data_IF_122598547339
#
_entry.id   IF_122598547339
#
_cell.length_a   1.000
_cell.length_b   1.000
_cell.length_c   1.000
_cell.angle_alpha   90.00
_cell.angle_beta   90.00
_cell.angle_gamma   90.00
#
_symmetry.space_group_name_H-M   'P 1'
#
loop_
_entity.id
_entity.type
_entity.pdbx_description
1 polymer ?
#
# COMPACT_ATOMS: atom_id res chain seq x y z
N UNK A 1 5.25 24.71 28.10
CA UNK A 1 5.21 25.88 26.72
C UNK A 1 6.31 25.07 25.41
N UNK A 2 6.13 23.53 25.14
CA UNK A 2 6.98 23.49 24.43
C UNK A 2 5.98 22.45 23.42
N UNK A 3 4.21 22.06 23.49
CA UNK A 3 3.15 21.79 22.32
C UNK A 3 2.75 23.07 21.18
N UNK A 4 3.27 24.07 21.75
CA UNK A 4 2.88 24.98 20.26
C UNK A 4 3.90 24.91 19.22
N UNK A 5 4.76 24.21 19.15
CA UNK A 5 5.87 24.20 18.26
C UNK A 5 5.76 22.62 17.19
N UNK A 6 5.48 21.61 17.65
CA UNK A 6 5.45 20.63 16.88
C UNK A 6 3.89 20.28 16.28
N UNK A 7 4.76 20.38 14.78
CA UNK A 7 3.39 20.52 13.23
C UNK A 7 2.56 18.98 13.50
N UNK A 8 2.47 18.35 14.46
CA UNK A 8 2.35 17.18 14.08
C UNK A 8 1.43 17.02 15.43
N UNK A 9 1.01 17.68 16.16
CA UNK A 9 -0.43 18.49 17.40
C UNK A 9 -0.96 19.68 16.45
N UNK A 10 -1.20 19.37 15.32
CA UNK A 10 -2.20 20.78 14.42
C UNK A 10 -3.31 19.54 14.53
N UNK A 11 -4.79 19.84 14.82
CA UNK A 11 -5.68 19.59 15.13
C UNK A 11 -7.46 19.80 13.56
N UNK A 12 -6.95 21.03 13.04
CA UNK A 12 -7.31 21.44 11.79
C UNK A 12 -6.88 21.33 10.46
N UNK A 13 -7.08 21.65 9.41
CA UNK A 13 -6.49 22.16 7.95
C UNK A 13 -5.76 21.34 7.73
N UNK A 14 -5.19 21.43 6.29
CA UNK A 14 -3.98 20.45 6.10
C UNK A 14 -2.60 20.12 6.98
N UNK A 15 -1.95 18.76 7.02
CA UNK A 15 -1.16 18.69 7.57
C UNK A 15 0.17 19.78 7.01
N UNK A 16 1.24 20.04 7.92
CA UNK A 16 2.46 20.82 7.83
C UNK A 16 3.41 20.09 6.91
N UNK A 17 3.37 19.36 6.22
CA UNK A 17 4.16 18.31 5.43
C UNK A 17 5.41 18.54 5.19
N UNK A 18 5.26 20.13 5.11
CA UNK A 18 6.83 20.73 4.42
C UNK A 18 7.94 20.97 5.91
N UNK A 19 7.33 20.93 6.87
CA UNK A 19 7.80 21.78 8.56
C UNK A 19 8.02 20.07 9.76
N UNK A 20 7.26 18.83 8.55
CA UNK A 20 7.75 17.73 9.93
C UNK A 20 9.00 16.85 9.28
N UNK A 21 9.42 16.34 10.80
CA UNK A 21 10.61 16.31 10.71
C UNK A 21 11.20 14.76 11.81
N UNK A 22 11.72 14.42 11.60
CA UNK A 22 11.91 12.44 12.68
C UNK A 22 11.35 12.88 13.47
N UNK A 23 12.26 13.88 14.35
CA UNK A 23 12.37 14.49 15.91
C UNK A 23 10.86 14.75 16.32
N UNK A 24 10.49 15.09 15.39
CA UNK A 24 9.00 15.53 15.82
C UNK A 24 7.96 14.32 16.14
N UNK A 25 8.05 13.03 15.61
CA UNK A 25 7.12 12.45 15.72
C UNK A 25 7.36 11.35 17.27
N UNK A 26 8.44 10.89 18.19
CA UNK A 26 8.27 10.56 19.65
C UNK A 26 7.09 11.57 20.47
N UNK A 27 7.65 13.07 20.25
CA UNK A 27 7.28 13.56 21.24
C UNK A 27 5.64 13.67 20.87
N UNK A 28 5.30 14.33 19.76
CA UNK A 28 3.90 14.60 19.04
C UNK A 28 2.75 12.94 19.11
N UNK A 29 3.34 12.19 18.78
CA UNK A 29 2.92 10.50 19.11
C UNK A 29 2.67 10.21 20.67
N UNK A 30 3.71 10.05 21.25
CA UNK A 30 3.73 10.50 22.90
C UNK A 30 2.37 10.76 23.55
N UNK A 31 2.76 12.55 23.36
CA UNK A 31 1.64 13.12 23.87
C UNK A 31 -0.05 12.91 23.47
N UNK A 32 -0.13 12.83 21.77
CA UNK A 32 -1.66 12.46 21.50
C UNK A 32 -1.73 11.36 22.09
N UNK A 33 -1.34 10.25 22.21
CA UNK A 33 -1.65 8.35 23.27
C UNK A 33 -2.20 9.14 24.57
N UNK A 34 -1.11 10.01 25.18
CA UNK A 34 -1.57 10.37 26.50
C UNK A 34 -3.10 10.76 26.43
N UNK A 35 -3.17 11.69 25.98
CA UNK A 35 -4.17 11.85 25.85
C UNK A 35 -5.50 11.57 25.07
N UNK A 36 -5.33 10.64 24.03
CA UNK A 36 -6.54 9.54 24.20
C UNK A 36 -6.27 8.44 25.20
N UNK A 37 -5.71 8.02 25.97
CA UNK A 37 -5.91 7.66 26.91
C UNK A 37 -6.74 7.64 28.06
N UNK A 38 -6.61 9.33 28.57
CA UNK A 38 -7.00 10.02 29.65
C UNK A 38 -8.19 10.16 28.76
N UNK A 39 -8.84 10.80 27.68
CA UNK A 39 -9.98 10.69 26.77
C UNK A 39 -10.97 9.49 26.98
N UNK A 40 -10.02 8.29 26.39
CA UNK A 40 -11.08 6.23 26.77
C UNK A 40 -11.17 6.57 28.48
N UNK A 41 -10.62 6.75 29.59
CA UNK A 41 -10.59 6.62 30.62
C UNK A 41 -11.77 7.48 31.44
N UNK A 42 -12.37 8.57 30.49
CA UNK A 42 -12.98 9.78 31.35
C UNK A 42 -14.15 9.09 30.30
N UNK A 43 -14.05 8.51 29.16
CA UNK A 43 -15.66 7.92 28.42
C UNK A 43 -15.73 6.64 29.20
N UNK A 44 -15.08 5.97 29.81
CA UNK A 44 -15.18 4.79 30.24
C UNK A 44 -15.62 4.87 31.43
N UNK A 45 -15.35 6.04 32.61
CA UNK A 45 -15.68 5.90 33.81
C UNK A 45 -17.44 6.90 33.38
N UNK A 46 -17.85 8.10 32.54
CA UNK A 46 -18.63 8.30 32.51
C UNK A 46 -19.66 8.07 31.03
N UNK A 47 -19.60 6.76 30.96
CA UNK A 47 -20.06 5.64 30.02
C UNK A 47 -22.16 6.39 29.95
N UNK A 48 -22.46 7.18 28.89
CA UNK A 48 -23.93 7.09 27.87
C UNK A 48 -24.03 7.18 27.17
N UNK A 49 -24.81 6.04 27.05
CA UNK A 49 -25.05 5.20 25.57
C UNK A 49 -26.15 5.85 24.49
N UNK A 50 -25.88 6.48 24.44
CA UNK A 50 -26.24 7.49 23.43
C UNK A 50 -25.38 7.83 22.40
N UNK A 51 -25.95 8.75 21.14
CA UNK A 51 -25.19 8.91 20.11
C UNK A 51 -24.01 9.88 20.43
N UNK A 52 -24.56 10.89 21.35
CA UNK A 52 -23.67 12.11 21.67
C UNK A 52 -23.12 11.67 22.98
N UNK A 53 -23.60 10.38 24.03
CA UNK A 53 -22.55 10.33 25.12
C UNK A 53 -21.58 9.57 24.71
N UNK A 54 -21.57 8.93 23.62
CA UNK A 54 -20.37 7.44 23.42
C UNK A 54 -19.70 7.51 22.14
N UNK A 55 -20.40 7.94 20.78
CA UNK A 55 -20.14 7.66 19.75
C UNK A 55 -19.34 8.75 18.99
N UNK A 56 -19.66 10.02 19.70
CA UNK A 56 -19.54 11.57 19.52
C UNK A 56 -18.34 11.52 19.61
N UNK A 57 -17.88 11.52 21.48
CA UNK A 57 -16.77 11.75 21.86
C UNK A 57 -15.59 10.37 22.28
N UNK A 58 -16.40 9.51 21.05
CA UNK A 58 -14.74 8.49 20.83
C UNK A 58 -14.38 8.92 19.63
N UNK A 59 -15.05 9.85 18.37
CA UNK A 59 -14.62 10.25 17.76
C UNK A 59 -13.90 11.64 17.57
N UNK A 60 -14.63 12.34 18.35
CA UNK A 60 -13.59 13.52 18.97
C UNK A 60 -12.25 12.89 19.44
N UNK A 61 -12.13 12.02 19.89
CA UNK A 61 -10.74 12.01 21.02
C UNK A 61 -10.04 10.94 19.86
N UNK A 62 -10.41 10.62 19.13
CA UNK A 62 -9.54 10.06 17.93
C UNK A 62 -8.64 10.88 17.19
N UNK A 63 -9.51 12.41 17.14
CA UNK A 63 -9.14 13.58 15.99
C UNK A 63 -7.10 13.52 15.86
N UNK A 64 -7.19 14.20 17.45
CA UNK A 64 -5.48 14.32 17.27
C UNK A 64 -4.34 13.09 17.51
N UNK A 65 -5.15 12.18 17.62
CA UNK A 65 -4.16 10.64 16.95
C UNK A 65 -3.54 10.61 15.58
N UNK A 66 -5.23 11.12 14.59
CA UNK A 66 -5.00 11.12 12.65
C UNK A 66 -4.51 11.51 12.52
N UNK A 67 -4.33 13.19 13.10
CA UNK A 67 -3.49 14.42 12.97
C UNK A 67 -2.34 13.80 12.79
N UNK A 68 -1.59 13.27 14.17
CA UNK A 68 -0.14 13.22 14.19
C UNK A 68 0.56 12.00 13.44
N UNK A 69 -0.40 10.75 13.54
CA UNK A 69 0.07 9.37 12.80
C UNK A 69 -0.35 9.20 11.31
N UNK A 70 -0.90 9.77 11.12
CA UNK A 70 -1.68 10.02 9.70
C UNK A 70 -0.64 10.40 8.90
N UNK A 71 -0.08 11.69 8.89
CA UNK A 71 0.95 12.29 8.04
C UNK A 71 2.17 11.53 8.25
N UNK A 72 2.63 10.76 9.53
CA UNK A 72 3.51 9.97 9.93
C UNK A 72 3.72 8.85 8.65
N UNK A 73 2.76 8.01 8.70
CA UNK A 73 2.19 6.67 7.96
C UNK A 73 2.31 7.03 6.27
N UNK A 74 1.86 8.31 5.71
CA UNK A 74 1.94 9.03 4.36
C UNK A 74 3.60 9.36 3.80
N UNK A 75 4.43 9.77 5.00
CA UNK A 75 6.02 10.31 4.72
C UNK A 75 6.54 8.59 4.68
N UNK A 76 6.26 7.95 5.37
CA UNK A 76 6.94 6.53 5.54
C UNK A 76 6.52 5.71 3.99
N UNK A 77 5.31 6.24 3.05
CA UNK A 77 4.80 5.93 1.95
C UNK A 77 5.65 6.34 0.91
N UNK A 78 5.52 7.39 0.78
CA UNK A 78 5.43 8.56 0.12
C UNK A 78 7.01 9.07 -0.63
N UNK A 79 8.06 9.33 0.67
CA UNK A 79 9.15 9.97 1.04
C UNK A 79 9.94 9.30 2.30
N UNK A 80 10.34 8.17 2.12
CA UNK A 80 10.81 7.51 3.39
C UNK A 80 12.27 7.49 3.54
N UNK A 81 12.89 7.91 4.84
CA UNK A 81 13.91 7.48 4.70
C UNK A 81 14.14 6.46 5.96
N UNK A 82 15.42 6.65 6.31
CA UNK A 82 16.19 5.63 7.80
C UNK A 82 15.71 6.45 8.81
N UNK A 83 15.66 7.43 9.26
CA UNK A 83 15.41 8.30 9.78
C UNK A 83 13.81 8.07 10.64
N UNK A 84 12.91 8.45 9.29
CA UNK A 84 11.51 8.70 9.38
C UNK A 84 11.50 6.94 10.05
N UNK A 85 11.45 5.79 9.68
CA UNK A 85 12.00 4.31 10.19
C UNK A 85 12.22 4.04 11.30
N UNK A 86 13.06 4.47 12.25
CA UNK A 86 13.75 4.57 12.99
C UNK A 86 12.50 5.15 14.03
N UNK A 87 11.70 6.16 13.51
CA UNK A 87 11.03 6.65 14.90
C UNK A 87 9.96 6.47 15.11
N UNK A 88 9.14 5.31 13.79
CA UNK A 88 7.98 4.69 13.48
C UNK A 88 8.17 3.47 14.03
N UNK A 89 9.33 2.72 14.47
CA UNK A 89 9.43 1.84 14.69
C UNK A 89 9.62 1.95 16.19
N UNK A 90 9.93 2.93 16.84
CA UNK A 90 10.13 3.50 18.36
C UNK A 90 8.50 3.47 18.89
N UNK A 91 7.64 3.66 17.67
CA UNK A 91 6.54 4.56 18.50
C UNK A 91 5.32 3.22 18.17
N UNK A 92 5.89 2.40 17.20
CA UNK A 92 4.54 1.60 16.56
C UNK A 92 4.01 0.71 17.79
N UNK A 93 5.37 0.02 18.85
CA UNK A 93 4.09 -0.50 19.56
C UNK A 93 3.50 0.05 20.84
N UNK A 94 3.35 1.39 20.87
CA UNK A 94 2.73 2.16 22.01
C UNK A 94 1.31 2.70 20.92
N UNK A 95 1.56 2.80 19.66
CA UNK A 95 0.41 2.79 18.98
C UNK A 95 -0.69 1.37 18.56
N UNK A 96 0.00 0.71 18.51
CA UNK A 96 -0.94 -0.77 18.72
C UNK A 96 -1.18 -1.19 19.68
N UNK A 97 -0.75 -0.91 21.26
CA UNK A 97 -1.02 -1.06 22.49
C UNK A 97 -2.42 -0.05 22.72
N UNK A 98 -2.54 1.09 22.25
CA UNK A 98 -3.80 1.89 22.60
C UNK A 98 -4.71 1.54 21.45
N UNK A 99 -4.32 1.32 20.03
CA UNK A 99 -5.69 0.42 19.42
C UNK A 99 -5.93 -0.68 20.01
N UNK A 100 -5.07 -1.81 20.42
CA UNK A 100 -5.86 -3.14 21.23
C UNK A 100 -6.22 -2.23 22.23
N UNK A 101 -6.41 -1.40 22.79
CA UNK A 101 -6.81 -1.24 24.34
C UNK A 101 -8.67 -0.48 24.13
N UNK A 102 -8.33 0.19 23.16
CA UNK A 102 -9.83 0.59 22.59
C UNK A 102 -10.32 0.05 21.78
N UNK A 103 -10.04 -1.07 21.13
CA UNK A 103 -10.73 -1.80 20.55
C UNK A 103 -11.53 -3.20 21.66
N UNK A 104 -10.49 -3.59 23.13
CA UNK A 104 -11.08 -4.15 24.02
C UNK A 104 -11.47 -3.86 25.10
N UNK A 105 -12.11 -2.55 25.21
CA UNK A 105 -12.92 -1.52 25.85
C UNK A 105 -14.30 -2.49 25.95
N UNK A 106 -14.08 -2.91 27.47
CA UNK A 106 -15.51 -3.71 27.56
C UNK A 106 -16.66 -2.73 27.57
N UNK A 107 -16.32 -1.92 28.59
CA UNK A 107 -17.39 -0.59 29.14
C UNK A 107 -17.68 0.15 27.60
N UNK A 108 -17.34 0.61 26.82
CA UNK A 108 -17.14 0.48 25.71
C UNK A 108 -18.04 -0.32 24.54
N UNK A 109 -17.85 -1.68 24.73
CA UNK A 109 -18.58 -2.69 23.83
C UNK A 109 -20.08 -2.78 24.29
N UNK A 110 -19.83 -3.22 25.69
CA UNK A 110 -21.34 -3.12 26.52
C UNK A 110 -21.97 -1.75 25.83
N UNK A 111 -21.97 -0.36 26.35
CA UNK A 111 -22.35 0.49 25.41
C UNK A 111 -22.74 0.50 24.23
N UNK A 112 -21.86 0.46 23.35
CA UNK A 112 -22.59 -0.06 21.67
C UNK A 112 -23.80 -1.16 21.43
N UNK A 113 -23.58 -2.47 22.48
CA UNK A 113 -24.77 -3.20 22.82
C UNK A 113 -25.89 -2.87 23.14
N UNK A 114 -25.76 -1.89 24.07
CA UNK A 114 -26.73 -1.56 24.75
C UNK A 114 -27.54 -0.29 23.81
N UNK A 115 -27.17 0.51 23.08
CA UNK A 115 -27.81 1.36 21.93
C UNK A 115 -27.92 0.63 20.93
N UNK A 116 -27.30 -1.18 20.79
CA UNK A 116 -28.05 -1.93 19.30
C UNK A 116 -29.49 -1.75 19.79
N UNK A 117 -29.56 -2.88 21.30
CA UNK A 117 -30.60 -3.26 21.51
C UNK A 117 -31.61 -2.49 22.54
N UNK A 118 -31.21 -1.07 22.70
CA UNK A 118 -32.01 -0.48 23.33
C UNK A 118 -32.80 0.58 22.83
N UNK A 119 -33.73 1.28 23.67
CA UNK A 119 -34.73 2.62 23.31
C UNK A 119 -33.96 3.62 22.38
N UNK A 120 -32.51 3.83 21.83
CA UNK A 120 -31.69 4.68 21.07
C UNK A 120 -31.84 4.30 20.00
N UNK A 121 -31.84 3.16 19.86
CA UNK A 121 -31.67 2.52 18.31
C UNK A 121 -32.76 2.86 17.17
N UNK A 122 -34.10 2.93 17.78
CA UNK A 122 -35.13 3.11 16.63
C UNK A 122 -35.14 4.70 16.55
N UNK A 123 -34.33 6.23 17.24
CA UNK A 123 -34.27 7.20 17.27
C UNK A 123 -33.06 7.37 16.00
N UNK A 124 -32.02 6.21 15.78
CA UNK A 124 -31.16 6.74 14.77
C UNK A 124 -30.99 6.32 13.29
N UNK A 125 -30.74 7.06 12.54
CA UNK A 125 -30.79 6.92 11.42
C UNK A 125 -29.83 5.63 10.49
N UNK A 126 -30.00 5.05 9.39
CA UNK A 126 -29.48 3.58 9.14
C UNK A 126 -27.93 4.16 9.21
N UNK A 127 -27.42 5.22 8.88
CA UNK A 127 -25.89 5.42 8.76
C UNK A 127 -25.31 5.47 10.31
N UNK A 128 -26.21 5.81 11.17
CA UNK A 128 -25.40 5.88 12.87
C UNK A 128 -25.65 4.37 13.16
N UNK A 129 -26.52 3.43 12.85
CA UNK A 129 -26.94 2.15 13.30
C UNK A 129 -25.75 1.53 12.09
N UNK A 130 -25.54 1.42 11.06
CA UNK A 130 -24.56 1.01 10.60
C UNK A 130 -22.95 1.13 11.54
N UNK A 131 -22.42 2.62 11.96
CA UNK A 131 -21.64 2.89 12.56
C UNK A 131 -21.06 1.78 14.07
N UNK A 132 -22.40 1.69 14.50
CA UNK A 132 -22.57 1.38 15.78
C UNK A 132 -21.96 -0.21 15.75
N UNK A 133 -23.01 -1.10 14.58
CA UNK A 133 -22.70 -2.18 13.92
C UNK A 133 -21.19 -2.48 13.43
N UNK A 134 -20.75 -1.30 13.01
CA UNK A 134 -19.65 -1.53 12.87
C UNK A 134 -18.58 -2.12 13.60
N UNK A 135 -18.09 -0.81 14.81
CA UNK A 135 -18.06 -0.42 15.98
C UNK A 135 -17.83 -2.17 16.87
N UNK A 136 -19.28 -2.51 16.83
CA UNK A 136 -19.57 -3.80 17.70
C UNK A 136 -18.90 -5.02 17.00
N UNK A 137 -18.61 -5.06 15.44
CA UNK A 137 -17.79 -6.07 14.90
C UNK A 137 -16.45 -6.21 15.26
N UNK A 138 -15.92 -4.82 15.18
CA UNK A 138 -14.43 -4.45 15.23
C UNK A 138 -13.88 -4.70 16.34
N UNK A 139 -14.84 -4.71 17.55
CA UNK A 139 -14.67 -4.50 18.69
C UNK A 139 -14.13 -6.34 19.05
N UNK A 140 -15.32 -7.35 18.18
CA UNK A 140 -15.10 -8.54 18.38
C UNK A 140 -13.97 -9.15 17.40
N UNK A 141 -13.87 -8.66 16.67
CA UNK A 141 -12.27 -8.93 15.52
C UNK A 141 -11.16 -8.50 16.67
N UNK A 142 -11.10 -7.03 17.61
CA UNK A 142 -9.98 -6.70 18.36
C UNK A 142 -10.38 -7.86 19.30
N UNK A 143 -10.92 -9.06 19.91
CA UNK A 143 -10.92 -9.68 20.94
C UNK A 143 -11.57 -8.85 22.00
N UNK A 144 -12.03 -8.61 22.33
CA UNK A 144 -13.29 -8.10 23.22
C UNK A 144 -14.02 -9.01 24.06
N UNK A 145 -13.92 -9.97 23.65
CA UNK A 145 -15.09 -11.21 24.16
C UNK A 145 -13.93 -12.52 24.71
N UNK A 146 -12.37 -12.22 24.30
CA UNK A 146 -11.67 -13.02 24.87
C UNK A 146 -11.00 -13.06 26.38
N UNK A 147 -10.93 -14.14 27.35
CA UNK A 147 -10.65 -14.07 28.65
C UNK A 147 -9.13 -13.88 28.14
N UNK A 148 -8.85 -12.92 29.90
CA UNK A 148 -8.03 -12.22 30.16
C UNK A 148 -6.40 -12.93 29.23
N UNK A 149 -6.00 -14.52 29.70
CA UNK A 149 -5.07 -15.28 29.44
C UNK A 149 -4.99 -15.42 27.35
N UNK A 150 -6.42 -15.61 27.31
CA UNK A 150 -6.08 -15.58 25.65
C UNK A 150 -6.20 -14.21 24.71
N UNK A 151 -6.29 -13.58 25.71
CA UNK A 151 -6.41 -11.36 24.80
C UNK A 151 -4.62 -11.57 25.19
N UNK A 152 -4.03 -11.81 26.17
CA UNK A 152 -2.93 -11.73 26.47
C UNK A 152 -1.84 -12.07 25.44
N UNK A 153 -2.42 -13.38 24.68
CA UNK A 153 -1.84 -13.87 23.77
C UNK A 153 -2.42 -13.18 22.38
N UNK A 154 -3.41 -12.82 21.84
CA UNK A 154 -4.11 -12.19 21.33
C UNK A 154 -3.18 -10.77 20.72
N UNK A 155 -2.66 -10.17 21.91
CA UNK A 155 -2.14 -8.79 21.56
C UNK A 155 -0.67 -8.79 21.51
N UNK A 156 0.50 -9.87 21.90
CA UNK A 156 1.20 -10.37 21.20
C UNK A 156 1.47 -10.68 20.14
N UNK A 157 0.85 -11.98 19.50
CA UNK A 157 0.03 -11.81 17.54
C UNK A 157 -0.06 -11.09 17.14
N UNK A 158 -0.89 -9.57 17.62
CA UNK A 158 -1.03 -8.80 16.83
C UNK A 158 -0.13 -7.31 16.99
N UNK A 159 0.99 -7.20 17.91
CA UNK A 159 2.03 -6.50 18.30
C UNK A 159 2.68 -7.41 16.87
N UNK A 160 3.46 -8.62 17.27
CA UNK A 160 4.29 -9.22 16.40
C UNK A 160 4.05 -9.12 15.02
N UNK A 161 2.66 -9.60 14.25
CA UNK A 161 2.08 -9.38 12.89
C UNK A 161 2.35 -7.76 12.50
N UNK A 162 2.24 -6.81 13.25
CA UNK A 162 2.64 -5.31 12.99
C UNK A 162 3.57 -5.19 12.30
N UNK A 163 4.44 -5.87 13.64
CA UNK A 163 6.44 -5.34 13.39
C UNK A 163 6.47 -6.22 11.89
N UNK A 164 6.06 -7.58 11.69
CA UNK A 164 6.25 -8.55 10.57
C UNK A 164 5.82 -7.93 9.06
N UNK A 165 4.71 -7.00 9.30
CA UNK A 165 4.36 -6.81 8.08
C UNK A 165 5.27 -5.42 7.78
N UNK A 166 5.36 -4.71 8.30
CA UNK A 166 6.58 -3.30 8.54
C UNK A 166 7.91 -4.06 8.23
N UNK A 167 8.62 -4.81 8.38
CA UNK A 167 9.90 -5.53 7.99
C UNK A 167 9.60 -5.83 6.59
N UNK A 168 8.61 -6.88 6.36
CA UNK A 168 8.09 -7.28 5.08
C UNK A 168 8.40 -6.46 4.08
N UNK A 169 7.62 -4.96 4.27
CA UNK A 169 7.52 -4.00 3.71
C UNK A 169 8.86 -3.57 3.05
N UNK A 170 9.76 -3.29 4.19
CA UNK A 170 11.15 -2.58 3.87
C UNK A 170 12.34 -3.34 3.26
N UNK A 171 11.94 -4.73 3.46
CA UNK A 171 13.20 -5.36 2.77
C UNK A 171 12.66 -5.71 1.04
N UNK A 172 11.07 -5.44 0.84
CA UNK A 172 10.94 -5.76 -0.55
C UNK A 172 11.40 -4.19 -1.16
N UNK A 173 11.08 -2.91 -0.75
CA UNK A 173 11.53 -1.35 -1.11
C UNK A 173 13.02 -1.73 -0.79
N UNK A 174 13.89 -2.09 0.03
CA UNK A 174 15.78 -2.02 0.09
C UNK A 174 16.10 -3.33 -0.76
N UNK A 175 15.37 -4.19 -0.92
CA UNK A 175 15.73 -5.39 -1.81
C UNK A 175 15.70 -4.69 -3.58
N UNK A 176 14.34 -4.01 -3.91
CA UNK A 176 14.26 -3.26 -5.23
C UNK A 176 15.29 -2.18 -5.58
N UNK A 177 15.35 -0.80 -4.55
CA UNK A 177 16.22 -0.05 -4.25
C UNK A 177 18.14 -0.49 -4.28
N UNK A 178 18.50 -1.67 -4.30
CA UNK A 178 19.99 -2.53 -3.86
C UNK A 178 20.32 -2.95 -5.37
N UNK A 179 19.20 -3.07 -5.90
CA UNK A 179 19.41 -3.85 -7.40
C UNK A 179 20.19 -2.83 -8.35
N UNK A 180 21.53 -2.81 -9.60
CA UNK A 180 21.54 -1.80 -10.45
C UNK A 180 21.82 -2.98 -11.60
N UNK A 181 21.09 -2.64 -13.05
CA UNK A 181 22.31 -3.40 -13.83
C UNK A 181 22.87 -2.07 -15.04
N UNK A 182 23.98 -2.40 -15.18
CA UNK A 182 24.80 -1.74 -16.10
C UNK A 182 25.08 -1.79 -16.97
N UNK A 183 24.46 -1.26 -18.29
CA UNK A 183 24.36 -1.25 -19.79
C UNK A 183 25.85 -0.26 -19.99
N UNK A 184 26.80 -0.88 -21.17
CA UNK A 184 27.94 -0.05 -21.37
C UNK A 184 27.70 0.29 -22.69
N UNK A 185 27.27 -0.98 -23.30
CA UNK A 185 27.23 -1.28 -24.88
C UNK A 185 26.25 -0.15 -26.10
N UNK A 186 26.14 0.95 -26.43
CA UNK A 186 25.00 1.18 -27.23
C UNK A 186 24.36 0.08 -28.22
N UNK A 187 25.09 -0.72 -28.53
CA UNK A 187 24.55 -1.57 -29.34
C UNK A 187 23.79 -2.49 -28.41
N UNK A 188 23.66 -2.60 -27.01
CA UNK A 188 22.75 -3.64 -26.46
C UNK A 188 20.91 -2.65 -26.33
N UNK A 189 21.32 -1.19 -26.35
CA UNK A 189 20.22 -0.17 -25.90
C UNK A 189 19.55 -0.30 -27.58
N UNK A 190 19.45 -1.67 -28.80
CA UNK A 190 19.20 -1.29 -29.81
C UNK A 190 17.16 -1.36 -29.68
N UNK A 191 15.88 -0.44 -29.75
CA UNK A 191 14.85 -0.76 -29.94
C UNK A 191 14.59 -0.31 -29.02
N UNK A 192 14.94 -0.17 -27.78
CA UNK A 192 14.69 0.37 -26.15
C UNK A 192 14.12 1.58 -26.76
N UNK A 193 12.71 2.00 -25.92
CA UNK A 193 11.68 3.03 -26.16
C UNK A 193 12.53 4.34 -25.71
N UNK A 194 12.23 5.66 -26.00
CA UNK A 194 13.51 6.83 -25.85
C UNK A 194 13.39 7.29 -24.30
N UNK A 195 12.06 7.02 -23.79
CA UNK A 195 11.86 7.32 -22.38
C UNK A 195 13.14 5.95 -21.95
N UNK A 196 12.83 4.97 -22.22
CA UNK A 196 14.00 4.26 -21.17
C UNK A 196 15.70 4.50 -21.40
N UNK A 197 15.78 4.44 -22.27
CA UNK A 197 17.29 5.62 -22.69
C UNK A 197 17.92 6.60 -21.74
N UNK A 198 16.27 7.70 -21.89
CA UNK A 198 16.65 8.81 -21.50
C UNK A 198 16.76 8.53 -19.53
N UNK A 199 15.80 7.68 -19.00
CA UNK A 199 15.25 7.44 -17.77
C UNK A 199 17.03 6.64 -17.00
N UNK A 200 17.19 5.33 -17.69
CA UNK A 200 18.34 4.92 -17.27
C UNK A 200 19.80 5.52 -17.45
N UNK A 201 20.00 6.76 -18.36
CA UNK A 201 21.10 7.30 -18.09
C UNK A 201 20.85 8.58 -17.00
N UNK A 202 19.96 8.97 -16.96
CA UNK A 202 19.57 9.87 -15.22
C UNK A 202 19.83 9.05 -14.77
N UNK A 203 19.18 8.02 -14.21
CA UNK A 203 19.40 7.35 -13.04
C UNK A 203 20.77 6.82 -12.78
N UNK A 204 21.62 6.58 -14.05
CA UNK A 204 23.30 6.53 -13.81
C UNK A 204 23.57 7.60 -13.54
N UNK A 205 23.32 8.56 -13.37
CA UNK A 205 24.08 10.04 -13.37
C UNK A 205 23.41 10.45 -12.17
N UNK A 206 22.43 10.12 -11.38
CA UNK A 206 22.13 10.44 -10.06
C UNK A 206 22.30 9.58 -9.26
N UNK A 207 22.52 8.44 -9.48
CA UNK A 207 23.36 6.81 -8.23
C UNK A 207 24.67 7.57 -8.21
N UNK A 208 25.58 7.60 -9.81
CA UNK A 208 26.75 7.83 -8.97
C UNK A 208 27.25 9.19 -9.08
N UNK A 209 26.22 9.83 -9.06
CA UNK A 209 27.07 11.74 -8.80
C UNK A 209 27.55 12.14 -9.61
N UNK A 210 27.50 11.93 -11.16
CA UNK A 210 27.94 12.36 -12.25
C UNK A 210 27.35 12.98 -13.93
N UNK A 211 27.63 13.36 -14.26
CA UNK A 211 27.15 13.65 -15.14
C UNK A 211 28.20 12.75 -16.94
N UNK A 212 28.56 11.48 -16.73
CA UNK A 212 29.51 11.33 -17.71
C UNK A 212 28.26 10.22 -18.83
N UNK A 213 26.96 9.77 -18.30
CA UNK A 213 25.86 9.59 -18.71
C UNK A 213 24.90 10.17 -19.65
N UNK A 214 24.87 9.61 -21.17
CA UNK A 214 23.74 10.77 -21.98
C UNK A 214 22.75 9.24 -22.63
N UNK A 215 21.63 9.53 -23.01
CA UNK A 215 20.53 8.97 -24.05
C UNK A 215 21.59 8.26 -25.10
N UNK A 216 22.63 8.69 -25.67
CA UNK A 216 22.96 8.54 -26.92
C UNK A 216 24.30 7.93 -26.51
N UNK A 217 25.28 8.33 -25.45
CA UNK A 217 26.40 7.62 -24.88
C UNK A 217 26.50 6.85 -23.90
N UNK A 218 25.57 6.67 -23.47
CA UNK A 218 25.52 5.89 -21.81
C UNK A 218 26.49 6.27 -20.60
N UNK A 219 26.58 5.11 -20.20
CA UNK A 219 26.17 4.25 -19.76
C UNK A 219 25.03 4.21 -19.01
N UNK A 220 23.74 3.28 -19.02
CA UNK A 220 22.60 3.61 -18.81
C UNK A 220 22.31 2.00 -17.64
N UNK A 221 21.51 2.83 -16.36
CA UNK A 221 21.70 2.31 -14.99
C UNK A 221 20.03 1.78 -15.35
N UNK A 222 19.80 0.31 -15.33
CA UNK A 222 18.38 -0.26 -15.15
C UNK A 222 18.18 -0.72 -13.48
N UNK A 223 16.69 -0.23 -13.06
CA UNK A 223 16.75 -0.67 -11.90
C UNK A 223 15.40 -1.59 -12.10
N UNK A 224 15.68 -2.16 -10.90
CA UNK A 224 13.73 -2.95 -10.29
C UNK A 224 12.45 -1.99 -10.95
N UNK A 225 12.47 -0.96 -10.53
CA UNK A 225 11.41 0.32 -10.42
C UNK A 225 10.61 -0.23 -12.13
N UNK A 226 9.26 0.13 -11.90
CA UNK A 226 8.03 -0.16 -12.99
C UNK A 226 8.18 0.09 -14.38
N UNK A 227 8.84 1.49 -14.24
CA UNK A 227 8.79 3.03 -15.31
C UNK A 227 10.44 2.02 -16.02
N UNK A 228 11.29 1.32 -15.57
CA UNK A 228 12.29 0.70 -16.12
C UNK A 228 12.11 -0.74 -16.35
N UNK A 229 11.70 -1.35 -15.69
CA UNK A 229 11.58 -2.71 -15.52
C UNK A 229 10.96 -3.34 -16.77
N UNK A 230 9.52 -2.83 -17.08
CA UNK A 230 8.40 -3.11 -18.19
C UNK A 230 8.98 -2.57 -19.15
N UNK A 231 9.37 -1.40 -19.67
CA UNK A 231 9.75 -1.33 -20.75
C UNK A 231 11.33 -2.11 -21.16
N UNK A 232 12.15 -2.54 -20.10
CA UNK A 232 12.72 -2.94 -20.75
C UNK A 232 12.80 -4.79 -21.02
N UNK A 233 11.46 -5.09 -20.54
CA UNK A 233 11.48 -6.51 -20.66
C UNK A 233 10.72 -6.92 -22.13
N UNK A 234 9.76 -5.61 -22.28
CA UNK A 234 8.77 -5.51 -23.67
C UNK A 234 9.79 -4.93 -24.80
N UNK A 235 11.00 -4.03 -24.74
CA UNK A 235 11.80 -3.88 -25.94
C UNK A 235 13.68 -4.26 -25.43
N UNK A 236 13.85 -4.59 -24.63
CA UNK A 236 15.20 -5.25 -24.99
C UNK A 236 15.24 -6.60 -25.95
N UNK A 237 16.38 -6.26 -26.85
CA UNK A 237 16.22 -7.25 -28.13
C UNK A 237 17.12 -8.28 -27.49
N UNK A 238 18.30 -7.98 -26.37
CA UNK A 238 18.89 -8.95 -25.37
C UNK A 238 18.40 -10.03 -24.62
N UNK A 239 18.11 -11.13 -25.02
CA UNK A 239 17.19 -11.92 -24.55
C UNK A 239 18.09 -12.34 -22.96
N UNK A 240 18.96 -12.49 -22.81
CA UNK A 240 19.62 -12.63 -21.21
C UNK A 240 19.99 -11.48 -20.53
N UNK A 241 19.40 -10.57 -21.28
CA UNK A 241 19.63 -9.26 -20.11
C UNK A 241 18.03 -9.37 -19.49
N UNK A 242 16.93 -10.22 -20.38
CA UNK A 242 15.87 -10.05 -20.01
C UNK A 242 16.08 -10.82 -18.79
N UNK A 243 15.95 -11.91 -19.25
CA UNK A 243 16.88 -12.87 -17.91
C UNK A 243 16.71 -12.91 -17.08
N UNK A 244 18.39 -11.93 -16.79
CA UNK A 244 18.83 -11.62 -15.95
C UNK A 244 18.00 -10.46 -15.12
N UNK A 245 16.80 -9.48 -15.78
CA UNK A 245 16.58 -8.52 -15.29
C UNK A 245 15.44 -9.25 -14.39
N UNK A 246 14.71 -10.33 -15.00
CA UNK A 246 13.09 -10.75 -14.33
C UNK A 246 13.65 -11.54 -13.31
N UNK A 247 14.80 -12.19 -13.62
CA UNK A 247 15.29 -13.11 -12.43
C UNK A 247 15.20 -12.47 -10.99
N UNK A 248 16.24 -11.50 -11.21
CA UNK A 248 16.37 -10.38 -10.47
C UNK A 248 15.08 -9.80 -9.42
N UNK A 249 13.76 -9.55 -10.34
CA UNK A 249 12.89 -9.30 -10.21
C UNK A 249 11.52 -9.76 -9.13
N UNK A 250 11.84 -11.06 -9.80
CA UNK A 250 11.08 -12.12 -9.10
C UNK A 250 11.83 -13.02 -7.60
N UNK A 251 12.89 -12.99 -7.63
CA UNK A 251 13.53 -12.85 -6.29
C UNK A 251 14.30 -11.84 -5.86
N UNK A 252 13.09 -10.74 -5.62
CA UNK A 252 13.33 -9.84 -4.53
C UNK A 252 12.97 -10.31 -3.45
N UNK A 253 13.58 -9.90 -2.43
CA UNK A 253 13.51 -10.19 -0.87
C UNK A 253 13.67 -11.68 -0.46
N UNK A 254 14.38 -12.33 -1.25
CA UNK A 254 14.81 -13.79 -1.32
C UNK A 254 15.67 -14.56 -0.38
N UNK A 255 16.37 -14.24 -0.23
CA UNK A 255 17.72 -14.07 0.43
C UNK A 255 18.26 -13.15 1.22
N UNK A 256 19.65 -13.56 2.40
CA UNK A 256 20.47 -12.79 2.64
C UNK A 256 19.37 -12.18 4.12
N UNK A 257 19.93 -10.61 4.51
CA UNK A 257 19.43 -10.12 5.72
C UNK A 257 17.72 -9.51 4.96
N UNK A 258 17.30 -9.62 3.58
CA UNK A 258 16.51 -9.32 3.26
C UNK A 258 14.92 -10.14 2.79
N UNK A 259 15.71 -11.38 3.39
CA UNK A 259 14.73 -12.46 3.38
C UNK A 259 13.47 -12.82 3.99
N UNK A 260 12.32 -12.51 3.09
CA UNK A 260 10.73 -12.12 3.36
C UNK A 260 10.52 -13.84 3.91
N UNK A 261 11.27 -14.71 3.22
CA UNK A 261 10.44 -16.20 3.72
C UNK A 261 10.06 -17.06 4.68
N UNK A 262 10.54 -16.48 5.66
CA UNK A 262 11.08 -17.22 7.11
C UNK A 262 9.59 -15.87 7.86
N UNK A 263 9.54 -14.55 7.13
CA UNK A 263 8.77 -13.64 7.99
C UNK A 263 7.42 -14.12 7.47
N UNK A 264 7.11 -14.28 6.06
CA UNK A 264 5.93 -15.27 5.51
C UNK A 264 5.65 -16.52 6.31
N UNK A 265 6.05 -17.25 6.86
CA UNK A 265 5.66 -18.23 7.20
C UNK A 265 5.05 -17.81 8.79
N UNK A 266 6.14 -16.96 9.53
CA UNK A 266 5.83 -16.75 10.39
C UNK A 266 4.65 -16.05 11.06
N UNK A 267 4.07 -15.08 9.80
CA UNK A 267 2.26 -14.01 9.78
C UNK A 267 1.80 -15.54 9.02
N UNK A 268 1.85 -16.34 8.54
CA UNK A 268 0.89 -17.36 8.20
C UNK A 268 0.36 -18.02 9.28
N UNK A 269 1.45 -18.52 10.22
CA UNK A 269 1.24 -18.96 11.65
C UNK A 269 0.46 -17.93 12.29
N UNK A 270 0.55 -17.06 12.60
CA UNK A 270 0.51 -16.13 13.68
C UNK A 270 -0.99 -15.80 13.20
N UNK A 271 -1.51 -15.58 12.30
CA UNK A 271 -2.82 -15.81 11.05
C UNK A 271 -3.59 -16.61 11.75
N UNK A 272 -3.02 -17.65 11.61
CA UNK A 272 -4.21 -19.18 11.95
C UNK A 272 -4.51 -18.96 13.34
N UNK A 273 -3.28 -18.52 14.16
CA UNK A 273 -3.18 -19.14 15.81
C UNK A 273 -4.41 -17.75 16.03
N UNK A 274 -4.23 -16.54 15.75
CA UNK A 274 -5.34 -15.52 15.40
C UNK A 274 -6.82 -15.16 15.48
N UNK A 275 -6.90 -16.16 14.53
CA UNK A 275 -8.38 -16.79 13.55
C UNK A 275 -8.78 -18.00 14.56
N UNK A 276 -8.19 -18.92 15.61
CA UNK A 276 -8.11 -19.79 16.32
C UNK A 276 -8.45 -19.43 17.54
N UNK A 277 -8.15 -17.96 17.89
CA UNK A 277 -8.30 -17.36 19.23
C UNK A 277 -9.77 -16.73 19.22
N UNK A 278 -10.42 -16.55 18.25
CA UNK A 278 -11.69 -15.58 17.94
C UNK A 278 -12.35 -16.79 17.44
N UNK A 279 -12.10 -17.89 17.76
CA UNK A 279 -13.47 -18.98 17.10
C UNK A 279 -13.54 -19.24 15.02
N UNK A 280 -12.38 -19.15 14.28
CA UNK A 280 -12.32 -19.19 13.54
C UNK A 280 -11.34 -20.71 12.89
N UNK A 281 -12.28 -21.16 11.76
CA UNK A 281 -11.60 -22.31 11.14
C UNK A 281 -10.10 -21.81 10.65
N UNK A 282 -10.41 -20.30 9.94
CA UNK A 282 -9.05 -19.87 9.18
C UNK A 282 -8.98 -18.30 9.15
N UNK A 283 -7.50 -17.70 9.14
CA UNK A 283 -7.97 -16.31 8.92
C UNK A 283 -8.35 -15.47 7.48
N UNK A 284 -9.14 -16.85 6.25
CA UNK A 284 -9.74 -15.86 5.63
C UNK A 284 -11.25 -16.05 6.08
N UNK A 285 -12.04 -16.36 6.77
CA UNK A 285 -13.02 -16.27 7.04
C UNK A 285 -13.32 -15.48 8.17
N UNK A 286 -12.18 -14.80 9.07
CA UNK A 286 -12.21 -14.01 9.72
C UNK A 286 -11.85 -12.93 9.40
N UNK A 287 -11.50 -12.90 7.79
CA UNK A 287 -11.29 -11.55 7.23
C UNK A 287 -12.56 -11.35 6.41
N UNK A 288 -13.38 -12.29 6.50
CA UNK A 288 -15.07 -12.14 5.40
C UNK A 288 -15.74 -11.54 6.28
N UNK A 289 -15.51 -11.39 7.70
CA UNK A 289 -16.46 -10.70 8.42
C UNK A 289 -16.55 -9.26 8.19
N UNK A 290 -15.46 -8.68 7.81
CA UNK A 290 -15.40 -7.43 7.11
C UNK A 290 -15.59 -7.35 5.78
N UNK A 291 -16.19 -7.94 4.69
CA UNK A 291 -16.16 -7.91 3.37
C UNK A 291 -17.85 -8.46 2.91
N UNK A 292 -17.84 -8.11 1.99
CA UNK A 292 -19.20 -8.33 1.44
C UNK A 292 -19.29 -9.91 0.63
N UNK A 293 -18.39 -10.54 0.68
CA UNK A 293 -18.12 -11.89 0.21
C UNK A 293 -19.25 -12.73 1.49
N UNK A 294 -20.11 -13.75 1.29
CA UNK A 294 -20.54 -14.07 2.55
C UNK A 294 -19.51 -15.35 3.12
N UNK A 295 -19.20 -16.12 2.25
CA UNK A 295 -18.00 -17.22 2.71
C UNK A 295 -16.80 -17.74 2.12
N UNK A 296 -16.20 -18.21 2.25
CA UNK A 296 -14.82 -18.84 1.47
C UNK A 296 -15.13 -19.43 0.41
N UNK A 297 -15.98 -20.11 0.22
CA UNK A 297 -16.58 -21.02 -0.83
C UNK A 297 -17.13 -20.01 -1.78
N UNK A 298 -17.63 -19.13 -1.43
CA UNK A 298 -18.27 -17.86 -2.77
C UNK A 298 -16.78 -17.40 -3.34
N UNK A 299 -15.90 -16.88 -2.52
CA UNK A 299 -15.25 -16.44 -3.28
C UNK A 299 -14.27 -17.32 -3.93
N UNK A 300 -13.77 -19.07 -3.56
CA UNK A 300 -13.50 -19.74 -4.57
C UNK A 300 -14.32 -19.92 -5.16
N UNK A 301 -15.52 -19.98 -5.93
CA UNK A 301 -16.42 -20.47 -6.56
C UNK A 301 -15.83 -19.19 -7.95
N UNK A 302 -16.21 -17.60 -7.47
CA UNK A 302 -15.55 -16.97 -8.23
C UNK A 302 -14.42 -16.71 -8.74
N UNK A 303 -13.46 -17.44 -8.47
CA UNK A 303 -12.26 -17.31 -8.68
C UNK A 303 -12.24 -18.25 -9.80
N UNK A 304 -13.06 -19.85 -9.48
CA UNK A 304 -13.02 -20.72 -10.46
C UNK A 304 -13.55 -20.27 -11.88
N UNK A 305 -14.65 -19.99 -11.54
CA UNK A 305 -15.61 -19.31 -13.05
C UNK A 305 -14.92 -17.84 -13.79
N UNK A 306 -14.06 -17.33 -13.45
CA UNK A 306 -13.29 -16.65 -13.83
C UNK A 306 -11.95 -17.45 -14.51
N UNK A 307 -11.61 -18.31 -13.97
CA UNK A 307 -10.38 -19.10 -14.54
C UNK A 307 -10.76 -20.02 -15.29
N UNK A 308 -11.79 -20.48 -15.91
CA UNK A 308 -12.99 -21.24 -16.60
C UNK A 308 -13.18 -20.33 -17.50
N UNK A 309 -13.61 -19.35 -17.78
CA UNK A 309 -13.85 -18.30 -18.50
C UNK A 309 -12.45 -17.68 -19.04
N UNK A 310 -11.50 -17.63 -18.72
CA UNK A 310 -9.94 -16.87 -19.33
C UNK A 310 -9.30 -18.22 -19.34
N UNK A 311 -8.65 -19.46 -19.24
CA UNK A 311 -8.31 -19.98 -19.67
C UNK A 311 -8.55 -20.55 -21.45
N UNK A 312 -9.40 -20.66 -21.82
CA UNK A 312 -9.48 -21.00 -22.93
C UNK A 312 -8.77 -20.07 -23.94
N UNK A 313 -9.22 -18.68 -23.75
CA UNK A 313 -8.67 -17.39 -24.44
C UNK A 313 -7.25 -17.42 -24.12
N UNK A 314 -6.44 -17.65 -23.10
CA UNK A 314 -5.13 -17.51 -22.56
C UNK A 314 -4.29 -18.41 -22.74
N UNK A 315 -4.35 -19.35 -23.63
CA UNK A 315 -4.01 -20.39 -24.29
C UNK A 315 -3.88 -20.07 -25.78
N UNK A 316 -4.85 -19.53 -26.10
CA UNK A 316 -4.94 -19.46 -27.61
C UNK A 316 -3.68 -18.09 -28.14
N UNK A 317 -4.06 -17.40 -26.74
CA UNK A 317 -3.03 -16.22 -26.94
C UNK A 317 -1.87 -16.43 -26.39
N UNK A 318 -1.68 -17.29 -26.05
CA UNK A 318 0.12 -17.71 -25.42
C UNK A 318 0.73 -18.77 -26.92
N UNK A 319 -0.54 -18.95 -27.75
CA UNK A 319 0.19 -19.88 -29.00
C UNK A 319 0.73 -19.13 -30.20
N UNK A 320 0.03 -17.91 -29.97
CA UNK A 320 -0.01 -16.69 -30.92
C UNK A 320 1.06 -16.02 -30.38
N UNK A 321 1.83 -15.99 -29.19
CA UNK A 321 2.79 -15.60 -29.09
C UNK A 321 3.95 -16.69 -29.31
N UNK A 322 4.17 -17.48 -29.47
CA UNK A 322 4.44 -18.49 -29.82
C UNK A 322 4.93 -18.84 -31.07
N UNK A 323 3.69 -18.79 -31.88
CA UNK A 323 4.05 -18.45 -33.32
C UNK A 323 4.65 -17.52 -34.04
N UNK A 324 4.26 -16.05 -33.43
CA UNK A 324 5.17 -14.98 -33.74
C UNK A 324 6.46 -14.87 -33.89
N UNK A 325 7.15 -15.80 -32.23
CA UNK A 325 8.17 -15.59 -31.70
C UNK A 325 9.29 -16.88 -32.87
N UNK A 326 8.61 -18.08 -33.21
CA UNK A 326 8.84 -18.63 -33.96
C UNK A 326 9.37 -18.27 -35.28
N UNK A 327 8.18 -17.53 -36.26
CA UNK A 327 8.13 -16.74 -36.88
C UNK A 327 9.38 -15.91 -37.30
N UNK A 328 9.72 -14.84 -36.22
CA UNK A 328 10.48 -13.91 -36.21
C UNK A 328 11.82 -14.65 -35.74
N UNK A 329 12.18 -15.67 -35.81
CA UNK A 329 13.45 -16.48 -36.09
C UNK A 329 14.01 -17.38 -34.38
N UNK A 330 12.98 -16.97 -33.40
CA UNK A 330 13.54 -17.52 -32.37
C UNK A 330 13.29 -19.43 -32.59
N UNK A 331 14.50 -19.67 -32.07
CA UNK A 331 14.78 -21.34 -32.27
C UNK A 331 14.68 -21.84 -30.94
N UNK A 332 14.53 -21.02 -29.74
CA UNK A 332 14.41 -21.60 -28.33
C UNK A 332 13.27 -21.41 -27.68
N UNK A 333 12.59 -22.51 -26.74
CA UNK A 333 11.30 -22.73 -26.18
C UNK A 333 11.03 -21.13 -25.71
N UNK A 334 9.99 -20.34 -25.38
CA UNK A 334 9.15 -19.41 -24.49
C UNK A 334 9.89 -19.07 -23.48
N UNK A 335 10.25 -18.71 -22.45
CA UNK A 335 10.16 -18.45 -20.95
C UNK A 335 9.47 -17.31 -20.64
N UNK A 336 9.78 -17.49 -18.85
CA UNK A 336 9.21 -16.45 -18.67
C UNK A 336 9.27 -14.47 -18.82
N UNK A 337 10.49 -14.19 -19.35
CA UNK A 337 11.50 -13.73 -19.69
C UNK A 337 10.85 -13.15 -21.05
N UNK A 338 10.70 -14.05 -21.93
CA UNK A 338 10.07 -14.10 -23.60
C UNK A 338 8.55 -13.33 -23.46
N UNK A 339 8.10 -13.42 -22.72
CA UNK A 339 6.31 -13.50 -22.89
C UNK A 339 6.33 -12.02 -23.10
N UNK A 340 6.90 -11.22 -22.60
CA UNK A 340 6.57 -9.66 -22.39
C UNK A 340 7.11 -9.18 -23.57
N UNK A 341 8.37 -9.32 -24.25
CA UNK A 341 8.88 -8.92 -25.18
C UNK A 341 8.11 -9.39 -26.67
N UNK A 342 7.54 -10.89 -26.98
CA UNK A 342 7.02 -11.26 -27.76
C UNK A 342 5.70 -10.93 -28.03
N UNK A 343 5.02 -10.40 -26.54
CA UNK A 343 3.30 -9.69 -26.69
C UNK A 343 3.51 -8.51 -27.57
N UNK A 344 4.47 -8.10 -26.74
CA UNK A 344 4.53 -6.56 -27.25
C UNK A 344 4.97 -6.47 -29.06
N UNK A 345 5.35 -7.43 -29.67
CA UNK A 345 5.87 -7.70 -31.10
C UNK A 345 4.47 -7.77 -31.58
N UNK A 346 3.53 -8.43 -31.09
CA UNK A 346 2.37 -9.86 -31.88
C UNK A 346 1.88 -7.93 -31.62
N UNK A 347 1.52 -7.57 -30.17
CA UNK A 347 0.80 -5.80 -30.47
C UNK A 347 1.21 -5.31 -31.83
N UNK A 348 2.32 -4.73 -31.89
CA UNK A 348 3.32 -4.05 -32.70
C UNK A 348 2.26 -4.17 -34.34
N UNK A 349 2.64 -6.06 -34.67
CA UNK A 349 1.94 -6.13 -35.73
C UNK A 349 0.70 -6.27 -35.89
N UNK A 350 -0.19 -6.60 -34.84
CA UNK A 350 -1.53 -6.94 -35.36
C UNK A 350 -2.24 -5.73 -35.47
N UNK A 351 -1.74 -4.35 -34.14
CA UNK A 351 -2.14 -3.37 -34.56
C UNK A 351 -2.02 -2.06 -35.14
N UNK A 352 -0.87 -2.27 -35.53
CA UNK A 352 0.32 -0.99 -36.17
C UNK A 352 0.52 0.16 -35.68
N UNK A 353 0.93 -0.04 -34.28
CA UNK A 353 1.04 0.94 -33.10
C UNK A 353 2.20 0.30 -32.27
N UNK A 354 2.73 1.56 -31.99
CA UNK A 354 3.61 1.80 -30.66
C UNK A 354 3.87 2.25 -29.78
N UNK A 355 4.07 1.65 -28.08
CA UNK A 355 3.82 2.65 -26.90
C UNK A 355 4.82 4.22 -27.47
N UNK A 356 5.87 4.32 -27.78
CA UNK A 356 6.22 5.19 -28.31
C UNK A 356 5.32 6.53 -29.29
N UNK A 357 4.49 5.79 -30.10
CA UNK A 357 3.73 6.78 -31.25
C UNK A 357 2.82 7.28 -30.34
N UNK A 358 1.80 6.76 -29.24
CA UNK A 358 0.79 6.94 -28.16
C UNK A 358 1.43 8.16 -27.35
N UNK A 359 2.54 8.18 -26.59
CA UNK A 359 3.13 8.70 -25.81
C UNK A 359 2.91 10.09 -25.96
N UNK A 360 3.57 10.86 -26.81
CA UNK A 360 2.89 12.53 -27.44
C UNK A 360 1.30 12.55 -27.08
N UNK A 361 0.48 11.86 -27.12
CA UNK A 361 -1.07 11.74 -26.64
C UNK A 361 -1.06 11.84 -24.98
N UNK A 362 -0.60 11.45 -25.11
CA UNK A 362 -0.86 11.11 -23.15
C UNK A 362 0.22 12.54 -22.57
N UNK A 363 0.37 13.75 -22.35
CA UNK A 363 0.68 14.13 -21.49
C UNK A 363 0.59 14.10 -20.08
N UNK A 364 1.12 14.66 -18.90
CA UNK A 364 0.53 14.25 -17.53
C UNK A 364 -0.94 15.56 -17.35
N UNK A 365 -0.01 16.91 -17.66
CA UNK A 365 -1.30 17.35 -17.68
C UNK A 365 -2.54 17.78 -18.71
N UNK A 366 -2.87 16.88 -19.64
CA UNK A 366 -3.44 16.82 -20.65
C UNK A 366 -4.41 15.77 -19.71
N UNK A 367 -3.55 14.87 -19.52
CA UNK A 367 -4.38 13.31 -18.84
C UNK A 367 -5.16 14.09 -17.44
N UNK A 368 -4.75 14.60 -16.43
CA UNK A 368 -5.37 15.43 -15.57
C UNK A 368 -6.65 16.16 -16.11
N UNK A 369 -6.28 16.90 -17.04
CA UNK A 369 -7.57 17.88 -17.42
C UNK A 369 -8.88 17.36 -17.64
N UNK A 370 -8.14 16.42 -18.37
CA UNK A 370 -8.95 15.35 -19.07
C UNK A 370 -10.15 14.40 -17.32
N UNK A 371 -9.52 14.07 -16.94
CA UNK A 371 -10.11 13.76 -15.53
C UNK A 371 -10.49 14.43 -14.84
N UNK A 372 -10.09 15.68 -15.19
CA UNK A 372 -11.11 16.62 -14.07
C UNK A 372 -12.00 16.86 -14.43
N UNK A 373 -12.43 17.30 -16.18
CA UNK A 373 -13.30 17.49 -17.00
C UNK A 373 -14.77 16.17 -16.72
N UNK A 374 -14.22 15.04 -17.34
CA UNK A 374 -14.69 13.82 -16.73
C UNK A 374 -15.84 13.37 -15.13
N UNK A 375 -14.90 14.16 -14.59
CA UNK A 375 -15.36 14.19 -12.91
C UNK A 375 -16.25 15.33 -12.97
N UNK A 376 -15.96 16.67 -13.49
CA UNK A 376 -16.68 18.17 -13.71
C UNK A 376 -18.53 17.44 -14.15
N UNK A 377 -17.90 16.92 -15.21
CA UNK A 377 -19.24 16.41 -16.06
C UNK A 377 -20.26 15.15 -15.43
N UNK A 378 -20.01 14.29 -14.63
CA UNK A 378 -20.18 13.00 -14.11
C UNK A 378 -20.55 13.67 -12.29
N UNK A 379 -20.35 14.23 -11.97
CA UNK A 379 -20.64 14.68 -10.43
C UNK A 379 -20.94 16.34 -10.48
N UNK A 380 -21.23 17.37 -11.44
CA UNK A 380 -21.59 18.63 -11.07
C UNK A 380 -20.50 19.16 -10.38
N UNK A 381 -19.19 18.81 -9.90
CA UNK A 381 -18.29 19.14 -9.15
C UNK A 381 -17.50 20.37 -10.21
N UNK A 382 -16.38 21.39 -9.50
CA UNK A 382 -15.27 22.20 -10.34
C UNK A 382 -14.21 21.85 -9.59
N UNK A 383 -12.87 21.41 -10.41
CA UNK A 383 -11.81 21.27 -10.03
C UNK A 383 -10.97 21.76 -10.52
N UNK A 384 -10.04 22.98 -9.39
CA UNK A 384 -9.15 23.82 -10.12
C UNK A 384 -7.60 23.41 -8.86
N UNK A 385 -7.10 23.73 -9.59
CA UNK A 385 -5.33 24.23 -8.45
C UNK A 385 -5.98 25.39 -7.36
N UNK A 386 -5.67 25.48 -6.34
CA UNK A 386 -5.43 26.05 -5.36
C UNK A 386 -4.65 27.09 -5.36
N UNK A 387 -5.31 28.27 -5.52
CA UNK A 387 -4.52 29.82 -4.91
C UNK A 387 -3.57 29.73 -3.57
N UNK A 388 -4.12 29.06 -2.64
CA UNK A 388 -3.37 29.20 -1.59
C UNK A 388 -2.00 27.77 -1.43
N UNK A 389 -0.75 28.41 -0.97
CA UNK A 389 0.53 27.71 -1.01
C UNK A 389 -0.27 26.12 0.17
N UNK A 390 -0.40 24.84 -0.65
CA UNK A 390 -0.58 23.79 0.23
C UNK A 390 0.77 23.78 0.66
N UNK A 391 1.18 22.99 1.76
CA UNK A 391 1.96 22.31 2.57
C UNK A 391 2.30 20.91 1.89
N UNK A 392 3.65 20.91 1.21
CA UNK A 392 4.13 20.14 0.33
C UNK A 392 5.82 18.56 1.04
N UNK A 393 5.17 17.53 0.68
CA UNK A 393 6.54 16.79 1.18
C UNK A 393 7.48 16.55 -0.11
N UNK A 394 7.29 16.84 -1.47
CA UNK A 394 8.32 17.25 -2.36
C UNK A 394 7.70 17.78 -3.21
N UNK A 395 9.02 18.73 -3.90
CA UNK A 395 8.07 19.67 -5.07
C UNK A 395 7.48 19.24 -6.15
N UNK A 396 7.40 17.72 -6.64
CA UNK A 396 6.84 16.84 -7.54
C UNK A 396 4.84 17.40 -7.22
N UNK A 397 5.10 17.36 -5.67
CA UNK A 397 3.27 17.14 -5.38
C UNK A 397 3.09 18.24 -5.98
N UNK A 398 1.65 18.38 -6.48
CA UNK A 398 1.06 19.46 -7.18
C UNK A 398 -0.09 19.78 -6.94
#
# INVERSE_FOLDING_TARGET
>A
MASAQNPLLARTGIPKFDEIKPHHIGPAVTQVLQEANNGLTQIESNLSPTWEGLIRPLEEMGIPFEYAWGPVQHLLSVNNTNELRAEHEKMLPQVIEFGLRMGQSKPIYEGLLAMRDGPEWDSLNESQRRVINLKIRDAKLAGVGLPQDKREEFNRITTKLSKLATDFSNNVLDSTKAYEFIIKSKAETEGWPINLVQLSSQSYNHEKKTDESSPETGPWRITLEAPMLIPFLRHSKVRHQREKLLKAYVSRADSGDLDNKPLIREILQLRSEKAKLLGYESFAEMSLEAKMAPDVEAVQRMFHELFEASKPKSLVEFKEIEEIAENMGQKESLKHWDTAFWSERLKEERFRFTDDQLRPYFPFPKVLEGMFRLAESLFGVEIKETEETAPKWHPDVI
#
